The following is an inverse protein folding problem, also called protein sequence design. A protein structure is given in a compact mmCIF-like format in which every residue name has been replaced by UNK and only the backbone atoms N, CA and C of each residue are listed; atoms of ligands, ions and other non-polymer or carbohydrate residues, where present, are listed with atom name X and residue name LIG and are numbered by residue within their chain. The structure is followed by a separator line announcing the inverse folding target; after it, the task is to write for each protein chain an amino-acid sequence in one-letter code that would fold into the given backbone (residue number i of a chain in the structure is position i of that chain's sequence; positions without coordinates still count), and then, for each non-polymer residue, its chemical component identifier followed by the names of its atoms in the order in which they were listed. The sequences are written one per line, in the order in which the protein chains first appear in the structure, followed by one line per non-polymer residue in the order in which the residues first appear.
data_IF_406211680621
#
_entry.id   IF_406211680621
#
_cell.length_a   1.000
_cell.length_b   1.000
_cell.length_c   1.000
_cell.angle_alpha   90.00
_cell.angle_beta   90.00
_cell.angle_gamma   90.00
#
_symmetry.space_group_name_H-M   'P 1'
#
loop_
_entity.id
_entity.type
_entity.pdbx_description
1 polymer ?
#
# COMPACT_ATOMS: atom_id res chain seq x y z
N UNK A 1 3.07 -6.58 -0.33
CA UNK A 1 2.04 -6.58 -1.51
C UNK A 1 0.71 -7.05 -0.43
N UNK A 2 -0.26 -6.54 -1.01
CA UNK A 2 -1.64 -6.79 -0.67
C UNK A 2 -2.47 -7.23 -1.58
N UNK A 3 -3.63 -7.89 -1.11
CA UNK A 3 -4.62 -7.86 -1.96
C UNK A 3 -5.78 -7.44 -1.74
N UNK A 4 -6.33 -6.07 -2.30
CA UNK A 4 -6.91 -5.18 -2.33
C UNK A 4 -7.73 -4.65 -3.29
N UNK A 5 -9.33 -4.38 -4.00
CA UNK A 5 -9.96 -4.18 -5.02
C UNK A 5 -9.90 -4.94 -5.91
N UNK A 6 -9.76 -6.49 -5.88
CA UNK A 6 -9.46 -6.89 -6.53
C UNK A 6 -8.14 -7.33 -7.15
N UNK A 7 -6.96 -6.36 -7.17
CA UNK A 7 -5.59 -6.40 -7.20
C UNK A 7 -4.74 -6.69 -6.37
N UNK A 8 -3.55 -7.23 -6.96
CA UNK A 8 -2.53 -7.16 -6.05
C UNK A 8 -1.51 -5.48 -6.21
N UNK A 9 -1.27 -5.11 -5.13
CA UNK A 9 -1.00 -3.34 -4.63
C UNK A 9 0.21 -3.21 -4.23
N UNK A 10 1.07 -2.81 -4.37
CA UNK A 10 2.60 -2.62 -3.17
C UNK A 10 2.86 -1.05 -3.90
N UNK A 11 3.63 -0.08 -2.73
CA UNK A 11 4.33 1.00 -2.71
C UNK A 11 5.35 0.69 -2.53
N UNK A 12 6.41 1.39 -3.43
CA UNK A 12 7.94 1.03 -3.23
C UNK A 12 8.36 2.60 -4.52
N UNK A 13 9.46 3.18 -3.38
CA UNK A 13 10.33 4.11 -4.12
C UNK A 13 11.58 3.31 -4.42
N UNK A 14 11.94 3.34 -5.84
CA UNK A 14 13.09 2.34 -6.63
C UNK A 14 14.26 3.34 -6.52
N UNK A 15 15.83 3.23 -6.18
CA UNK A 15 16.26 4.06 -5.90
C UNK A 15 17.29 3.95 -7.41
N UNK A 16 17.73 2.34 -7.98
CA UNK A 16 17.80 1.57 -9.07
C UNK A 16 16.25 1.51 -10.22
N UNK A 17 17.02 2.62 -11.03
CA UNK A 17 15.85 2.92 -12.31
C UNK A 17 16.09 1.78 -13.48
N UNK A 18 16.50 0.72 -13.14
CA UNK A 18 16.25 -0.34 -13.93
C UNK A 18 15.04 -1.51 -12.92
N UNK A 19 14.91 -1.44 -12.25
CA UNK A 19 13.88 -2.16 -11.52
C UNK A 19 12.57 -1.35 -11.70
N UNK A 20 12.74 -0.28 -11.64
CA UNK A 20 11.27 0.62 -11.56
C UNK A 20 11.13 0.24 -13.41
N UNK A 21 11.71 0.20 -14.53
CA UNK A 21 11.50 0.47 -15.26
C UNK A 21 11.03 -0.94 -16.25
N UNK A 22 11.83 -2.39 -15.56
CA UNK A 22 10.96 -3.60 -15.66
C UNK A 22 9.17 -3.78 -15.03
N UNK A 23 9.05 -3.03 -14.10
CA UNK A 23 7.70 -3.29 -13.58
C UNK A 23 6.79 -1.48 -14.02
N UNK A 24 7.18 -0.74 -14.73
CA UNK A 24 6.64 0.16 -15.34
C UNK A 24 5.28 0.49 -15.49
N UNK A 25 5.04 -0.97 -16.40
CA UNK A 25 3.93 -0.91 -16.98
C UNK A 25 2.58 -1.06 -16.35
N UNK A 26 3.37 -1.86 -14.82
CA UNK A 26 2.53 -2.09 -13.73
C UNK A 26 2.25 -0.84 -12.96
N UNK A 27 3.06 0.52 -13.23
CA UNK A 27 2.43 1.69 -12.02
C UNK A 27 1.62 2.53 -12.66
N UNK A 28 0.66 2.74 -11.54
CA UNK A 28 0.13 3.42 -11.59
C UNK A 28 0.12 4.83 -11.29
N UNK A 29 0.60 5.56 -12.02
CA UNK A 29 0.89 7.23 -11.38
C UNK A 29 0.19 8.38 -10.92
N UNK A 30 -1.49 7.92 -11.12
CA UNK A 30 -2.50 8.61 -10.31
C UNK A 30 -2.33 8.72 -8.94
N UNK A 31 -1.68 7.05 -8.54
CA UNK A 31 -2.20 6.33 -7.21
C UNK A 31 -0.54 6.06 -6.99
N UNK A 32 0.27 6.25 -7.40
CA UNK A 32 1.66 6.34 -7.09
C UNK A 32 2.12 4.85 -6.73
N UNK A 33 1.50 4.09 -6.95
CA UNK A 33 1.96 2.39 -6.87
C UNK A 33 1.52 1.61 -7.78
N UNK A 34 2.07 0.39 -7.46
CA UNK A 34 2.36 -0.59 -8.64
C UNK A 34 1.07 -1.58 -8.06
N UNK A 35 0.51 -1.81 -9.75
CA UNK A 35 -1.10 -3.27 -9.60
C UNK A 35 -0.69 -4.04 -10.38
N UNK A 36 -0.72 -5.24 -9.91
CA UNK A 36 -1.19 -6.44 -11.17
C UNK A 36 -2.73 -6.95 -10.95
N UNK A 37 -3.38 -7.33 -12.14
CA UNK A 37 -4.51 -7.62 -12.34
C UNK A 37 -4.85 -9.24 -11.84
N UNK A 38 -3.44 -9.74 -12.51
CA UNK A 38 -3.49 -11.37 -12.39
C UNK A 38 -2.24 -11.88 -11.21
N UNK A 39 -2.91 -13.40 -10.64
CA UNK A 39 -2.15 -14.26 -10.35
C UNK A 39 -0.63 -14.15 -10.92
N UNK A 40 -0.48 -14.37 -11.93
CA UNK A 40 0.57 -14.38 -13.11
C UNK A 40 1.63 -13.28 -13.32
N UNK A 41 1.05 -12.08 -13.15
CA UNK A 41 1.89 -10.95 -13.37
C UNK A 41 2.17 -10.48 -11.79
N UNK A 42 1.76 -10.59 -10.99
CA UNK A 42 1.84 -10.57 -9.44
C UNK A 42 2.72 -11.48 -9.55
N UNK A 43 3.29 -12.98 -9.99
CA UNK A 43 4.18 -13.59 -9.88
C UNK A 43 5.23 -13.32 -10.56
N UNK A 44 5.70 -12.96 -11.50
CA UNK A 44 6.63 -12.54 -11.87
C UNK A 44 7.06 -10.84 -11.51
N UNK A 45 6.24 -10.59 -11.00
CA UNK A 45 6.86 -9.16 -10.36
C UNK A 45 7.61 -9.11 -8.74
N UNK A 46 7.06 -10.51 -8.42
CA UNK A 46 7.68 -10.95 -7.15
C UNK A 46 9.07 -11.82 -7.30
N UNK A 47 9.31 -12.51 -8.59
CA UNK A 47 10.63 -12.97 -8.83
C UNK A 47 11.63 -12.18 -9.47
N UNK A 48 11.20 -11.13 -9.78
CA UNK A 48 12.01 -9.83 -10.01
C UNK A 48 12.49 -9.31 -9.06
N UNK A 49 11.67 -9.26 -7.84
CA UNK A 49 11.84 -8.78 -6.78
C UNK A 49 12.81 -9.02 -5.88
N UNK A 50 12.47 -10.60 -6.01
CA UNK A 50 13.10 -11.19 -4.85
C UNK A 50 15.25 -11.41 -5.43
N UNK A 51 15.05 -11.73 -6.90
CA UNK A 51 16.49 -11.52 -7.64
C UNK A 51 16.98 -10.11 -6.73
N UNK A 52 16.40 -8.85 -6.77
CA UNK A 52 17.18 -7.73 -6.75
C UNK A 52 16.85 -7.33 -5.39
N UNK A 53 16.80 -8.75 -4.22
CA UNK A 53 17.07 -8.60 -2.99
C UNK A 53 16.07 -8.03 -2.29
N UNK A 54 14.79 -7.99 -2.77
CA UNK A 54 13.71 -7.09 -2.41
C UNK A 54 12.66 -8.71 -1.96
N UNK A 55 12.64 -8.71 -0.27
CA UNK A 55 11.59 -9.76 0.47
C UNK A 55 10.13 -8.82 0.10
N UNK A 56 9.16 -9.49 -0.02
CA UNK A 56 7.69 -8.91 -0.49
C UNK A 56 6.73 -10.24 0.29
N UNK A 57 6.26 -9.22 1.17
CA UNK A 57 5.02 -10.78 1.74
C UNK A 57 4.01 -10.31 1.07
N UNK A 58 2.96 -11.40 0.62
CA UNK A 58 1.56 -11.42 0.44
C UNK A 58 0.88 -11.74 1.71
N UNK A 59 0.23 -10.20 1.61
CA UNK A 59 -1.02 -10.08 2.86
C UNK A 59 -2.13 -10.06 2.15
N UNK A 60 -3.14 -11.06 2.76
CA UNK A 60 -4.43 -10.52 2.26
C UNK A 60 -5.42 -10.49 3.05
N UNK A 61 -4.98 -10.64 4.82
CA UNK A 61 -5.90 -10.13 5.34
C UNK A 61 -5.45 -8.40 6.31
N UNK A 62 -6.22 -7.70 6.27
CA UNK A 62 -5.73 -6.09 5.81
C UNK A 62 -5.52 -5.50 7.54
N UNK A 63 -6.41 -6.80 8.32
CA UNK A 63 -6.26 -6.19 9.60
C UNK A 63 -4.59 -5.90 10.31
N UNK A 64 -4.42 -4.63 11.33
CA UNK A 64 -3.10 -4.31 11.56
C UNK A 64 -2.25 -3.61 10.73
N UNK A 65 -2.97 -3.38 9.17
CA UNK A 65 -2.35 -2.58 8.33
C UNK A 65 -3.14 -1.47 7.82
N UNK A 66 -4.92 -1.44 8.10
CA UNK A 66 -5.67 -0.44 8.46
C UNK A 66 -5.31 0.36 9.24
N UNK A 67 -5.41 2.04 8.93
CA UNK A 67 -5.46 2.90 10.64
C UNK A 67 -6.60 3.70 9.92
N UNK A 68 -7.07 4.95 10.28
CA UNK A 68 -7.93 6.42 10.42
C UNK A 68 -7.71 7.11 11.40
N UNK A 69 -7.75 8.42 10.50
CA UNK A 69 -8.25 9.45 11.12
C UNK A 69 -9.16 10.26 11.07
N UNK A 70 -9.25 11.27 11.66
CA UNK A 70 -10.66 12.07 11.58
C UNK A 70 -10.54 12.89 9.85
N UNK A 71 -11.39 13.09 9.57
CA UNK A 71 -11.61 13.67 8.25
C UNK A 71 -11.29 15.51 8.02
N UNK A 72 -10.85 16.05 9.18
CA UNK A 72 -10.66 17.48 9.27
C UNK A 72 -8.49 17.02 9.99
N UNK A 73 -7.91 16.19 10.04
CA UNK A 73 -7.03 16.00 10.24
C UNK A 73 -5.98 16.23 9.72
N UNK A 74 -4.46 16.66 9.76
CA UNK A 74 -3.47 16.46 8.97
C UNK A 74 -2.97 15.33 8.20
N UNK A 75 -3.07 14.60 7.04
CA UNK A 75 -2.76 13.20 6.95
C UNK A 75 -1.86 13.30 5.61
N UNK A 76 -1.33 14.23 5.07
CA UNK A 76 -0.42 14.03 3.64
C UNK A 76 0.59 13.15 4.00
N UNK A 77 1.52 13.34 5.43
CA UNK A 77 2.37 12.31 5.76
C UNK A 77 1.83 10.48 5.92
N UNK A 78 0.59 10.27 6.37
CA UNK A 78 -0.17 9.34 6.34
C UNK A 78 0.15 8.70 4.36
N UNK A 79 -0.50 9.62 3.98
CA UNK A 79 -1.10 9.34 2.16
C UNK A 79 0.19 8.75 2.07
N UNK A 80 1.05 9.66 1.84
CA UNK A 80 2.55 9.26 1.76
C UNK A 80 2.91 7.69 1.72
N UNK A 81 2.45 7.15 2.78
CA UNK A 81 2.91 6.03 3.33
C UNK A 81 2.12 5.25 2.90
N UNK A 82 0.67 5.60 2.75
CA UNK A 82 -0.55 4.89 1.86
C UNK A 82 -0.64 3.73 0.74
N UNK A 83 -0.92 2.75 0.37
CA UNK A 83 -1.17 1.86 -1.01
C UNK A 83 -2.57 2.45 -1.13
N UNK A 84 -3.56 2.61 0.02
CA UNK A 84 -5.43 2.68 -1.11
C UNK A 84 -6.24 3.79 0.23
N UNK A 85 -6.44 4.60 0.05
CA UNK A 85 -7.37 5.05 1.19
C UNK A 85 -8.72 5.29 0.49
N UNK A 86 -9.84 5.32 0.97
CA UNK A 86 -11.42 5.63 1.52
C UNK A 86 -11.88 6.98 2.13
N UNK A 87 -12.33 7.51 1.97
CA UNK A 87 -13.01 9.07 2.68
C UNK A 87 -14.43 8.09 3.32
N UNK A 88 -14.70 8.79 4.66
CA UNK A 88 -15.94 8.62 4.87
C UNK A 88 -16.74 9.91 5.50
N UNK A 89 -17.81 10.70 6.06
CA UNK A 89 -18.29 11.96 6.83
C UNK A 89 -17.00 12.21 7.36
N UNK A 90 -16.82 11.03 8.39
CA UNK A 90 -15.91 11.68 9.65
C UNK A 90 -14.76 11.02 9.61
N UNK A 91 -14.50 9.87 8.46
CA UNK A 91 -13.02 9.41 8.71
C UNK A 91 -12.40 9.40 7.56
N UNK A 92 -10.92 9.90 7.32
CA UNK A 92 -10.12 9.08 5.68
C UNK A 92 -9.47 7.69 6.72
N UNK A 93 -9.69 6.90 5.92
CA UNK A 93 -8.74 5.48 6.10
C UNK A 93 -7.97 5.21 5.48
N UNK A 94 -6.99 4.37 5.55
CA UNK A 94 -5.86 4.41 4.58
C UNK A 94 -5.32 2.95 5.29
N UNK A 95 -4.99 2.08 3.46
CA UNK A 95 -4.30 1.10 4.26
C UNK A 95 -2.60 1.51 3.92
N UNK A 96 -2.07 0.78 4.85
CA UNK A 96 -0.45 1.46 5.13
C UNK A 96 0.04 0.35 3.95
N UNK A 97 2.14 1.40 3.74
CA UNK A 97 2.22 -0.11 2.91
C UNK A 97 3.28 -1.13 3.81
N UNK A 98 3.30 -0.90 4.79
CA UNK A 98 3.77 -1.78 5.48
C UNK A 98 3.76 -1.68 7.29
N UNK A 99 4.27 -2.52 8.38
CA UNK A 99 3.90 -2.25 9.15
C UNK A 99 4.50 -1.06 10.04
N UNK A 100 5.43 -0.69 9.50
CA UNK A 100 6.52 0.59 9.66
C UNK A 100 5.50 1.43 9.85
N UNK A 101 4.97 1.94 8.73
CA UNK A 101 3.95 3.18 8.45
C UNK A 101 2.89 3.08 9.14
N UNK A 102 2.41 1.94 9.47
CA UNK A 102 1.18 2.14 10.50
C UNK A 102 1.63 2.72 11.53
N UNK A 103 2.86 2.42 12.32
CA UNK A 103 3.34 2.48 13.52
C UNK A 103 3.78 4.47 13.48
N UNK A 104 4.05 4.62 12.34
CA UNK A 104 4.26 6.14 11.82
C UNK A 104 3.45 6.76 12.04
N UNK A 105 1.87 6.53 11.36
CA UNK A 105 0.86 6.98 11.46
C UNK A 105 -0.13 6.61 13.12
N UNK A 106 0.36 5.96 13.36
CA UNK A 106 -0.01 5.95 14.81
C UNK A 106 0.68 7.20 15.58
N UNK A 107 1.98 7.25 15.85
CA UNK A 107 2.32 8.60 16.05
C UNK A 107 1.88 10.06 15.41
N UNK A 108 1.53 9.81 14.56
CA UNK A 108 0.83 11.03 13.84
C UNK A 108 -0.82 11.33 14.20
N UNK A 109 -1.41 10.61 14.97
CA UNK A 109 -2.38 10.26 15.86
C UNK A 109 -3.88 9.31 15.08
N UNK A 110 -3.26 8.77 14.18
CA UNK A 110 -3.91 7.49 13.36
C UNK A 110 -4.34 6.32 14.21
N UNK A 111 -5.90 6.08 14.25
CA UNK A 111 -6.17 4.62 15.14
C UNK A 111 -5.91 3.45 14.14
N UNK A 112 -5.86 2.28 14.49
CA UNK A 112 -6.03 1.43 13.87
C UNK A 112 -7.26 0.96 13.86
N UNK A 113 -7.31 0.58 12.36
CA UNK A 113 -9.39 -0.32 12.39
C UNK A 113 -9.46 -1.32 12.32
N UNK A 114 -9.94 -1.63 13.47
CA UNK A 114 -10.30 -2.76 14.16
C UNK A 114 -11.05 -3.93 13.36
N UNK A 115 -11.81 -3.34 12.87
CA UNK A 115 -13.20 -3.71 11.65
C UNK A 115 -12.23 -4.11 10.10
N UNK A 116 -13.24 -5.17 9.61
CA UNK A 116 -12.39 -5.67 7.78
C UNK A 116 -13.05 -4.25 6.76
N UNK A 117 -12.50 -3.40 6.05
CA UNK A 117 -12.36 -2.43 5.41
C UNK A 117 -12.08 -3.55 4.08
N UNK A 118 -13.08 -3.01 3.29
CA UNK A 118 -12.76 -3.25 1.57
C UNK A 118 -12.64 -1.87 0.93
N UNK A 119 -11.19 -2.22 0.55
CA UNK A 119 -10.67 -0.90 -0.01
C UNK A 119 -10.39 -1.52 -1.45
#
# INVERSE_FOLDING_TARGET
MFKAGGRWIFKHFFDDQEIFRELADYYNKDLYRFEFKTVGERNKALKLLDLRGFEVDLVQDLRGYAVKLPKYSRYAPVLKNSVAMIETPEWRIFLMKDRAAVEEAQRLGAKIVEVDVKF
#
